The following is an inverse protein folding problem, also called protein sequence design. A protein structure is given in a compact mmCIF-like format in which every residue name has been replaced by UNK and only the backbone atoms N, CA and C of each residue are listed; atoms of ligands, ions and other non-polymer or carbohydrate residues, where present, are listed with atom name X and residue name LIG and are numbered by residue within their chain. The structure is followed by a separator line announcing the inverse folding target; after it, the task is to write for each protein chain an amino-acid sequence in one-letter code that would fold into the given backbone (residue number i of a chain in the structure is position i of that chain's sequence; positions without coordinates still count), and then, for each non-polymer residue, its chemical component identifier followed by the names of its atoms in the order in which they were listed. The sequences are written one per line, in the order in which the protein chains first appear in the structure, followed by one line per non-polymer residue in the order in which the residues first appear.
data_IF_463290147984
#
_entry.id   IF_463290147984
#
_cell.length_a   1.000
_cell.length_b   1.000
_cell.length_c   1.000
_cell.angle_alpha   90.00
_cell.angle_beta   90.00
_cell.angle_gamma   90.00
#
_symmetry.space_group_name_H-M   'P 1'
#
loop_
_entity.id
_entity.type
_entity.pdbx_description
1 polymer ?
#
# COMPACT_ATOMS: atom_id res chain seq x y z
N UNK A 1 -4.11 10.40 11.73
CA UNK A 1 -3.79 9.46 12.02
C UNK A 1 -4.10 8.09 11.65
N UNK A 2 -2.86 7.64 11.19
CA UNK A 2 -2.59 6.48 10.28
C UNK A 2 -1.97 5.45 11.04
N UNK A 3 -2.10 4.06 10.75
CA UNK A 3 -1.36 3.17 10.97
C UNK A 3 -0.28 2.82 10.07
N UNK A 4 0.77 2.50 10.31
CA UNK A 4 2.33 2.56 9.37
C UNK A 4 2.45 1.13 8.83
N UNK A 5 2.84 1.29 7.82
CA UNK A 5 3.35 -0.23 6.77
C UNK A 5 4.25 -0.69 7.78
N UNK A 6 4.01 -2.26 7.41
CA UNK A 6 4.79 -3.24 8.15
C UNK A 6 6.38 -2.57 8.28
N UNK A 7 6.91 -2.64 9.78
CA UNK A 7 8.11 -1.67 10.37
C UNK A 7 9.00 -2.62 10.36
N UNK A 8 10.29 -2.54 10.10
CA UNK A 8 11.76 -3.27 10.59
C UNK A 8 11.54 -4.81 10.02
N UNK A 9 11.56 -5.39 11.26
CA UNK A 9 11.52 -6.95 10.86
C UNK A 9 10.26 -7.44 10.35
N UNK A 10 8.81 -6.35 10.08
CA UNK A 10 7.78 -6.90 9.65
C UNK A 10 7.96 -5.93 7.91
N UNK A 11 8.67 -5.88 7.62
CA UNK A 11 8.67 -5.27 6.08
C UNK A 11 9.60 -6.11 5.42
N UNK A 12 9.06 -7.34 4.94
CA UNK A 12 8.56 -8.61 3.98
C UNK A 12 7.21 -8.99 4.26
N UNK A 13 7.03 -10.00 3.00
CA UNK A 13 5.65 -10.07 2.30
C UNK A 13 4.63 -10.67 3.87
N UNK A 14 4.74 -11.58 4.64
CA UNK A 14 3.98 -11.70 5.95
C UNK A 14 3.89 -11.00 6.50
N UNK A 15 4.44 -9.95 6.77
CA UNK A 15 4.34 -8.70 7.87
C UNK A 15 3.49 -7.50 7.18
N UNK A 16 4.00 -7.62 5.89
CA UNK A 16 3.33 -6.46 4.91
C UNK A 16 1.54 -6.90 4.73
N UNK A 17 1.33 -8.30 4.65
CA UNK A 17 -0.14 -8.85 4.42
C UNK A 17 -0.86 -9.04 5.71
N UNK A 18 0.16 -8.87 6.76
CA UNK A 18 -0.74 -9.50 8.20
C UNK A 18 -1.27 -7.70 8.31
N UNK A 19 -0.29 -6.38 8.12
CA UNK A 19 -0.52 -5.10 8.35
C UNK A 19 -1.41 -4.42 7.58
N UNK A 20 -1.74 -5.15 6.39
CA UNK A 20 -2.76 -4.76 5.23
C UNK A 20 -4.16 -5.14 5.64
N UNK A 21 -4.02 -6.49 6.14
CA UNK A 21 -5.40 -7.04 6.77
C UNK A 21 -5.85 -6.32 7.54
N UNK A 22 -4.89 -6.49 8.91
CA UNK A 22 -5.46 -5.43 10.07
C UNK A 22 -6.08 -4.16 10.15
N UNK A 23 -5.34 -3.46 8.77
CA UNK A 23 -5.73 -2.13 8.31
C UNK A 23 -7.09 -2.33 7.58
N UNK A 24 -7.53 -3.18 6.85
CA UNK A 24 -8.25 -3.31 6.16
C UNK A 24 -9.60 -4.16 6.95
N UNK A 25 -9.56 -4.29 7.60
CA UNK A 25 -10.44 -4.76 8.89
C UNK A 25 -11.14 -4.02 9.85
N UNK A 26 -9.80 -2.80 10.17
CA UNK A 26 -10.29 -1.99 11.48
C UNK A 26 -10.00 -0.41 10.87
N UNK A 27 -9.84 -0.30 9.76
CA UNK A 27 -9.46 0.96 9.40
C UNK A 27 -9.94 0.88 7.45
N UNK A 28 -9.85 2.42 6.82
CA UNK A 28 -9.89 2.61 5.46
C UNK A 28 -8.78 2.34 4.91
N UNK A 29 -8.58 1.05 4.12
CA UNK A 29 -7.05 0.55 3.67
C UNK A 29 -7.08 1.65 1.94
N UNK A 30 -8.27 2.43 1.66
CA UNK A 30 -7.76 3.26 0.39
C UNK A 30 -7.60 4.69 0.75
N UNK A 31 -7.30 4.60 2.07
CA UNK A 31 -6.77 5.74 2.64
C UNK A 31 -5.55 5.66 3.48
N UNK A 32 -4.35 4.51 2.94
CA UNK A 32 -3.40 4.36 3.71
C UNK A 32 -2.57 4.88 3.11
N UNK A 33 -1.65 5.64 3.35
CA UNK A 33 -0.37 6.77 3.12
C UNK A 33 0.85 6.10 2.06
N UNK A 34 0.85 4.34 2.33
CA UNK A 34 1.26 3.68 1.78
C UNK A 34 2.88 3.51 2.19
N UNK A 35 3.78 2.94 1.46
CA UNK A 35 5.26 2.19 1.68
C UNK A 35 6.44 3.59 2.19
N UNK A 36 6.82 3.00 2.52
CA UNK A 36 8.32 3.73 3.16
C UNK A 36 9.52 2.58 2.80
N UNK A 37 10.65 3.50 2.74
CA UNK A 37 11.39 2.13 2.46
C UNK A 37 12.60 1.80 4.07
N UNK A 38 12.33 2.80 4.84
CA UNK A 38 13.41 3.42 6.02
C UNK A 38 14.41 2.60 6.49
N UNK A 39 15.32 3.21 4.95
CA UNK A 39 16.64 3.03 4.62
C UNK A 39 17.58 3.36 4.75
N UNK A 40 18.88 3.40 4.88
CA UNK A 40 20.05 4.13 4.72
C UNK A 40 20.70 4.26 3.57
N UNK A 41 20.18 2.63 2.59
CA UNK A 41 20.80 2.44 1.19
C UNK A 41 19.80 3.10 0.11
N UNK A 42 20.90 3.56 -0.89
CA UNK A 42 20.24 4.17 -1.86
C UNK A 42 19.30 3.40 -2.91
N UNK A 43 19.81 1.54 -2.47
CA UNK A 43 19.52 0.32 -3.29
C UNK A 43 18.17 -0.35 -2.75
N UNK A 44 17.49 0.66 -1.52
CA UNK A 44 16.17 0.12 -1.02
C UNK A 44 14.85 0.61 -1.97
N UNK A 45 15.00 1.66 -2.54
CA UNK A 45 14.04 1.65 -3.75
C UNK A 45 12.57 0.57 -4.30
N UNK A 46 13.41 -0.62 -4.46
CA UNK A 46 13.05 -2.01 -4.85
C UNK A 46 11.46 -2.32 -3.90
N UNK A 47 12.15 -2.13 -2.43
CA UNK A 47 11.37 -2.30 -1.23
C UNK A 47 9.85 -1.87 -1.86
N UNK A 48 9.65 -0.59 -2.15
CA UNK A 48 8.45 -0.14 -2.77
C UNK A 48 7.73 -0.83 -4.06
N UNK A 49 8.15 -1.64 -5.21
CA UNK A 49 7.77 -2.25 -6.28
C UNK A 49 7.13 -3.82 -5.43
N UNK A 50 8.09 -3.99 -4.19
CA UNK A 50 8.11 -5.53 -3.58
C UNK A 50 6.38 -5.15 -2.76
N UNK A 51 6.21 -3.90 -2.13
CA UNK A 51 5.16 -3.88 -1.75
C UNK A 51 3.61 -3.39 -2.49
N UNK A 52 4.21 -2.92 -3.52
CA UNK A 52 3.16 -2.68 -4.92
C UNK A 52 2.81 -4.17 -5.35
N UNK A 53 3.50 -5.10 -5.66
CA UNK A 53 3.55 -6.32 -5.75
C UNK A 53 2.55 -7.11 -5.17
N UNK A 54 3.13 -7.13 -3.77
CA UNK A 54 2.20 -7.59 -2.57
C UNK A 54 0.67 -7.40 -2.76
N UNK A 55 0.57 -5.83 -2.46
CA UNK A 55 -0.61 -5.13 -2.28
C UNK A 55 -1.47 -5.11 -3.66
N UNK A 56 -1.01 -5.43 -4.87
CA UNK A 56 -1.65 -6.10 -6.02
C UNK A 56 -2.49 -7.01 -6.33
N UNK A 57 -1.45 -8.46 -5.76
CA UNK A 57 -1.67 -9.73 -5.54
C UNK A 57 -2.61 -10.26 -4.11
N UNK A 58 -2.89 -9.02 -3.63
CA UNK A 58 -3.73 -9.49 -2.31
C UNK A 58 -5.29 -8.84 -2.85
N UNK A 59 -5.42 -7.72 -3.40
CA UNK A 59 -6.14 -7.04 -4.62
C UNK A 59 -7.02 -7.81 -5.31
N UNK A 60 -5.66 -8.70 -6.29
CA UNK A 60 -6.46 -9.70 -7.38
C UNK A 60 -6.89 -10.85 -6.64
N UNK A 61 -6.57 -11.58 -5.74
CA UNK A 61 -7.11 -12.59 -5.03
C UNK A 61 -8.26 -12.07 -4.18
N UNK A 62 -8.56 -10.97 -3.87
CA UNK A 62 -10.17 -10.74 -3.39
C UNK A 62 -10.73 -10.55 -4.20
N UNK A 63 -10.51 -10.10 -5.45
CA UNK A 63 -11.38 -10.22 -6.86
C UNK A 63 -11.31 -11.51 -7.09
N UNK A 64 -10.75 -12.56 -7.35
CA UNK A 64 -10.37 -13.78 -8.26
C UNK A 64 -11.50 -14.38 -7.01
N UNK A 65 -11.83 -14.07 -5.79
CA UNK A 65 -12.80 -15.40 -4.68
C UNK A 65 -13.81 -14.42 -4.41
N UNK A 66 -14.08 -13.26 -5.37
CA UNK A 66 -15.55 -12.45 -4.88
C UNK A 66 -15.53 -11.51 -3.66
N UNK A 67 -15.00 -11.27 -3.53
CA UNK A 67 -14.69 -10.46 -1.81
C UNK A 67 -14.73 -9.08 -3.29
N UNK A 68 -14.23 -8.65 -3.43
CA UNK A 68 -13.95 -7.74 -4.16
C UNK A 68 -14.74 -7.62 -5.35
N UNK A 69 -15.64 -6.39 -5.89
CA UNK A 69 -15.56 -5.90 -7.03
C UNK A 69 -14.70 -6.03 -8.41
N UNK A 70 -14.72 -6.95 -9.09
CA UNK A 70 -13.73 -6.54 -10.67
C UNK A 70 -13.72 -5.56 -11.55
N UNK A 71 -14.23 -4.20 -10.58
CA UNK A 71 -13.77 -2.62 -10.89
C UNK A 71 -12.66 -2.15 -11.19
N UNK A 72 -12.31 -2.49 -12.10
CA UNK A 72 -10.38 -2.05 -12.35
C UNK A 72 -10.38 -0.66 -12.46
N UNK A 73 -11.19 0.28 -12.18
CA UNK A 73 -10.85 1.76 -12.87
C UNK A 73 -11.20 2.43 -11.06
N UNK A 74 -11.86 1.57 -10.09
CA UNK A 74 -12.07 1.88 -8.70
C UNK A 74 -10.73 0.76 -8.29
N UNK A 75 -10.39 -0.12 -8.50
CA UNK A 75 -9.48 -0.51 -7.94
C UNK A 75 -7.80 -0.12 -8.22
N UNK A 76 -7.91 0.25 -9.87
CA UNK A 76 -6.59 0.35 -10.37
C UNK A 76 -6.46 2.28 -9.63
N UNK A 77 -7.45 3.41 -9.39
CA UNK A 77 -7.83 4.16 -8.97
C UNK A 77 -6.64 4.04 -7.65
N UNK A 78 -7.58 3.21 -6.31
CA UNK A 78 -7.19 2.93 -5.38
C UNK A 78 -5.43 2.46 -5.22
N UNK A 79 -5.35 1.59 -5.76
CA UNK A 79 -3.75 1.24 -5.77
C UNK A 79 -3.00 2.19 -6.46
N UNK A 80 -3.25 3.17 -7.52
CA UNK A 80 -2.37 4.41 -7.33
C UNK A 80 -2.32 5.33 -6.27
N UNK A 81 -3.50 5.34 -5.66
CA UNK A 81 -3.77 6.32 -4.38
C UNK A 81 -2.76 5.80 -3.24
N UNK A 82 -2.83 4.42 -2.53
CA UNK A 82 -1.97 3.69 -2.24
C UNK A 82 -0.39 4.15 -2.55
N UNK A 83 0.02 3.68 -3.51
CA UNK A 83 1.56 3.70 -4.35
C UNK A 83 1.82 5.42 -3.87
N UNK A 84 1.35 6.17 -4.01
CA UNK A 84 1.66 7.40 -4.18
C UNK A 84 0.86 9.09 -4.03
N UNK A 85 -0.33 9.04 -4.55
CA UNK A 85 -1.66 10.04 -4.27
C UNK A 85 -1.59 10.37 -2.51
N UNK A 86 -1.98 9.50 -2.22
CA UNK A 86 -2.15 9.34 -0.50
C UNK A 86 -1.43 9.89 0.36
N UNK A 87 0.10 9.55 -0.04
CA UNK A 87 1.33 9.93 0.60
C UNK A 87 1.45 11.62 -0.05
N UNK A 88 1.40 11.91 -0.91
CA UNK A 88 0.96 13.63 -1.65
C UNK A 88 0.30 14.40 -0.77
N UNK A 89 -1.14 13.70 -0.87
CA UNK A 89 -2.36 14.62 -0.28
C UNK A 89 -2.05 14.40 1.33
N UNK A 90 -1.75 13.39 1.96
CA UNK A 90 -1.52 13.70 3.59
C UNK A 90 -0.22 14.77 4.33
N UNK A 91 0.72 14.78 3.40
CA UNK A 91 1.70 15.28 3.91
C UNK A 91 1.76 16.90 2.92
N UNK A 92 1.23 16.95 1.90
CA UNK A 92 0.81 18.08 1.03
C UNK A 92 1.98 18.59 0.94
N UNK A 93 2.63 17.90 0.05
CA UNK A 93 4.39 17.61 -0.80
C UNK A 93 4.37 17.45 -2.62
N UNK A 94 2.91 17.81 -2.67
CA UNK A 94 2.72 17.94 -4.36
C UNK A 94 4.00 18.12 -5.52
N UNK A 95 4.66 17.55 -5.91
CA UNK A 95 5.74 17.79 -7.01
C UNK A 95 5.57 19.24 -7.27
N UNK A 96 6.42 20.23 -6.94
CA UNK A 96 6.23 21.28 -7.90
C UNK A 96 6.24 21.32 -9.04
N UNK A 97 5.65 22.42 -10.02
CA UNK A 97 6.24 22.57 -11.39
C UNK A 97 7.49 23.29 -11.71
#
# INVERSE_FOLDING_TARGET
MQFGSGWWFNDQKNGMERQINALSNMGLLSRFVGMLTDSRSFLSYPRHEYFRRVLCNLFGSDIENGELPADFDLIGTTIQDISYNNAVNYFGIAPGD
#
